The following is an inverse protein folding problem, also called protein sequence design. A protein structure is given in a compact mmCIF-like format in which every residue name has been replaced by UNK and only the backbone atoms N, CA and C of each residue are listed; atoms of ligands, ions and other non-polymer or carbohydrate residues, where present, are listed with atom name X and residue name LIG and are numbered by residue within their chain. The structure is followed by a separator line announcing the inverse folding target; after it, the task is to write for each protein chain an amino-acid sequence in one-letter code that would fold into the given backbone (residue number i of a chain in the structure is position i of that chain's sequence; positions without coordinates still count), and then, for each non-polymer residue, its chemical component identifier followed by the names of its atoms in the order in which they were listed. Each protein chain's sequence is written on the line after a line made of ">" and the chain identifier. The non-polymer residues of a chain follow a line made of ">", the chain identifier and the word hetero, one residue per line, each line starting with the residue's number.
data_IF_182209099470
#
_entry.id   IF_182209099470
#
_cell.length_a   1.000
_cell.length_b   1.000
_cell.length_c   1.000
_cell.angle_alpha   90.00
_cell.angle_beta   90.00
_cell.angle_gamma   90.00
#
_symmetry.space_group_name_H-M   'P 1'
#
loop_
_entity.id
_entity.type
_entity.pdbx_description
1 polymer ?
#
# COMPACT_ATOMS: atom_id res chain seq x y z
N UNK A 1 17.76 6.28 -9.32
CA UNK A 1 17.28 6.43 -8.06
C UNK A 1 16.39 4.95 -7.66
N UNK A 2 17.11 4.69 -6.14
CA UNK A 2 16.25 3.60 -6.01
C UNK A 2 16.34 3.45 -4.45
N UNK A 3 15.22 3.72 -3.78
CA UNK A 3 14.74 2.83 -2.71
C UNK A 3 15.97 2.02 -1.99
N UNK A 4 16.42 2.27 -0.98
CA UNK A 4 17.27 1.46 0.23
C UNK A 4 16.32 0.38 0.26
N UNK A 5 16.93 -1.44 0.57
CA UNK A 5 16.53 -2.24 0.89
C UNK A 5 15.37 -2.15 1.93
N UNK A 6 15.91 -1.67 3.08
CA UNK A 6 15.48 -1.17 4.18
C UNK A 6 14.06 -0.34 4.01
N UNK A 7 14.13 0.76 3.52
CA UNK A 7 12.59 1.52 2.68
C UNK A 7 11.94 0.70 2.20
N UNK A 8 11.86 -0.44 1.30
CA UNK A 8 11.12 -1.06 0.63
C UNK A 8 10.76 -2.44 1.56
N UNK A 9 11.37 -3.27 2.32
CA UNK A 9 10.96 -3.42 3.01
C UNK A 9 9.99 -2.80 4.15
N UNK A 10 10.34 -1.73 4.72
CA UNK A 10 9.22 -1.09 5.53
C UNK A 10 7.78 -0.89 4.83
N UNK A 11 7.84 -0.42 3.35
CA UNK A 11 6.79 0.06 2.36
C UNK A 11 5.84 -1.29 2.07
N UNK A 12 6.54 -2.72 2.47
CA UNK A 12 6.04 -3.76 2.12
C UNK A 12 5.07 -4.25 2.98
N UNK A 13 5.18 -3.58 4.76
CA UNK A 13 4.81 -3.71 5.80
C UNK A 13 4.12 -2.61 6.32
N UNK A 14 3.68 -1.46 5.30
CA UNK A 14 3.07 -0.41 5.66
C UNK A 14 3.51 0.95 6.39
N UNK A 15 4.92 0.32 6.22
CA UNK A 15 6.00 1.37 7.55
C UNK A 15 6.78 2.78 6.50
N UNK A 16 6.91 3.06 7.24
CA UNK A 16 7.90 4.41 6.66
C UNK A 16 8.93 5.58 7.93
N UNK A 17 9.81 5.63 7.88
CA UNK A 17 10.12 6.58 8.71
C UNK A 17 9.92 8.15 8.55
N UNK A 18 9.26 8.22 7.25
CA UNK A 18 8.89 9.97 7.48
C UNK A 18 7.23 9.67 7.68
N UNK A 19 6.50 10.75 8.69
CA UNK A 19 5.79 10.37 9.11
C UNK A 19 4.32 10.94 8.24
N UNK A 20 4.73 11.51 7.14
CA UNK A 20 3.48 12.02 6.17
C UNK A 20 3.33 10.55 4.95
N UNK A 21 4.55 9.93 4.60
CA UNK A 21 4.18 8.38 3.99
C UNK A 21 3.94 7.67 4.62
N UNK A 22 4.15 7.53 6.21
CA UNK A 22 3.51 6.70 6.84
C UNK A 22 2.02 7.01 6.98
N UNK A 23 1.62 8.02 7.10
CA UNK A 23 0.10 8.47 7.17
C UNK A 23 -0.72 7.90 6.12
N UNK A 24 -0.06 7.85 4.64
CA UNK A 24 -0.77 7.46 3.40
C UNK A 24 -0.49 6.01 3.35
N UNK A 25 0.66 5.42 3.68
CA UNK A 25 0.75 3.64 4.28
C UNK A 25 -0.09 3.20 5.10
N UNK A 26 -0.62 3.31 6.29
CA UNK A 26 -1.56 2.87 7.21
C UNK A 26 -2.88 3.68 6.46
N UNK A 27 -3.36 4.51 5.93
CA UNK A 27 -4.50 4.33 4.91
C UNK A 27 -4.70 3.45 3.95
N UNK A 28 -3.65 3.45 3.07
CA UNK A 28 -3.63 2.37 2.37
C UNK A 28 -3.80 0.89 2.68
N UNK A 29 -3.22 0.63 3.59
CA UNK A 29 -3.25 -0.60 4.55
C UNK A 29 -4.88 -1.10 5.04
N UNK A 30 -5.35 0.24 5.33
CA UNK A 30 -7.12 -0.16 5.80
C UNK A 30 -7.93 0.39 4.30
N UNK A 31 -7.30 0.39 3.56
CA UNK A 31 -8.18 0.14 2.04
C UNK A 31 -8.61 -0.89 1.41
N UNK A 32 -6.61 -1.62 1.64
CA UNK A 32 -7.12 -3.31 1.21
C UNK A 32 -7.69 -3.94 1.95
N UNK A 33 -7.22 -4.13 3.83
CA UNK A 33 -8.13 -5.03 4.82
C UNK A 33 -9.71 -4.87 4.68
N UNK A 34 -10.11 -3.63 4.43
CA UNK A 34 -11.52 -2.99 4.22
C UNK A 34 -12.91 -2.97 3.38
N UNK A 35 -11.68 -3.63 2.36
CA UNK A 35 -11.81 -3.52 0.50
C UNK A 35 -12.66 -2.50 0.46
N UNK A 36 -12.12 -1.41 0.33
CA UNK A 36 -12.39 0.24 -0.37
C UNK A 36 -13.40 0.83 0.61
N UNK A 37 -13.57 0.14 1.81
CA UNK A 37 -14.34 1.07 3.10
C UNK A 37 -13.82 1.26 4.29
N UNK A 38 -12.74 2.22 4.42
CA UNK A 38 -11.87 2.88 5.36
C UNK A 38 -12.74 3.73 5.78
N UNK A 39 -12.52 3.70 7.72
CA UNK A 39 -12.77 4.33 8.64
C UNK A 39 -13.07 6.45 8.08
N UNK A 40 -14.06 7.02 8.98
CA UNK A 40 -13.59 8.37 8.53
C UNK A 40 -12.62 9.02 9.23
N UNK A 41 -12.15 8.07 10.48
CA UNK A 41 -10.80 8.37 11.08
C UNK A 41 -9.75 8.63 10.32
N UNK A 42 -9.68 7.50 9.45
CA UNK A 42 -8.75 7.36 8.10
C UNK A 42 -8.35 8.00 7.68
N UNK A 43 -9.47 8.47 6.55
CA UNK A 43 -9.61 9.84 5.88
C UNK A 43 -9.37 11.26 6.89
N UNK A 44 -9.64 11.48 7.91
CA UNK A 44 -9.24 12.55 8.15
C UNK A 44 -7.45 12.35 8.81
N UNK A 45 -7.45 11.36 9.44
CA UNK A 45 -5.60 11.49 9.85
C UNK A 45 -5.00 11.48 8.39
N UNK A 46 -5.20 11.04 6.97
CA UNK A 46 -4.51 11.01 5.58
C UNK A 46 -4.64 12.75 5.46
N UNK A 47 -5.48 13.40 5.51
CA UNK A 47 -5.32 14.94 5.27
C UNK A 47 -4.93 15.75 6.14
N UNK A 48 -4.91 15.09 7.17
CA UNK A 48 -4.43 16.23 8.70
C UNK A 48 -2.82 16.01 8.46
N UNK A 49 -2.43 14.57 7.76
CA UNK A 49 -0.65 14.38 7.09
C UNK A 49 -0.46 15.36 6.09
N UNK A 50 -0.93 15.74 5.27
CA UNK A 50 -0.70 17.16 4.89
C UNK A 50 -1.28 16.30 2.84
N UNK A 51 -2.10 15.19 3.22
CA UNK A 51 -2.38 14.71 1.69
C UNK A 51 -3.85 15.28 0.95
N UNK A 52 -4.33 16.28 0.02
CA UNK A 52 -5.34 16.25 -0.89
C UNK A 52 -5.86 15.34 -1.46
N UNK A 53 -7.26 16.19 -1.15
CA UNK A 53 -8.78 15.06 -1.56
C UNK A 53 -8.31 14.27 -3.40
N UNK A 54 -7.34 14.90 -4.22
CA UNK A 54 -6.82 14.25 -5.46
C UNK A 54 -5.62 13.39 -5.12
N UNK A 55 -4.36 13.39 -4.02
CA UNK A 55 -4.13 12.52 -3.82
C UNK A 55 -4.04 11.60 -2.66
N UNK A 56 -5.19 11.23 -2.44
CA UNK A 56 -5.91 10.12 -1.94
C UNK A 56 -6.79 9.39 -2.24
N UNK A 57 -7.48 10.15 -3.82
CA UNK A 57 -7.77 9.23 -4.71
C UNK A 57 -6.81 8.83 -5.24
N UNK A 58 -5.82 9.23 -5.78
CA UNK A 58 -4.24 8.30 -6.55
C UNK A 58 -3.93 7.28 -5.61
N UNK A 59 -4.10 7.73 -3.87
CA UNK A 59 -3.57 6.42 -2.86
C UNK A 59 -4.63 5.18 -3.30
N UNK A 60 -5.95 5.48 -3.70
CA UNK A 60 -7.30 4.82 -3.87
C UNK A 60 -6.92 3.86 -4.99
N UNK A 61 -6.55 4.44 -6.32
CA UNK A 61 -6.41 3.97 -7.15
C UNK A 61 -5.20 3.17 -7.64
N UNK A 62 -3.86 3.62 -6.87
CA UNK A 62 -3.07 3.04 -6.63
C UNK A 62 -3.12 1.35 -6.09
N UNK A 63 -4.07 1.54 -5.02
CA UNK A 63 -4.39 0.42 -4.62
C UNK A 63 -5.28 -0.72 -5.02
N UNK A 64 -6.66 0.07 -6.07
CA UNK A 64 -7.19 -0.64 -6.43
C UNK A 64 -6.37 -1.15 -7.88
N UNK A 65 -5.68 -0.62 -8.38
CA UNK A 65 -4.68 -1.26 -9.95
C UNK A 65 -3.65 -1.94 -9.15
N UNK A 66 -3.16 -2.34 -7.93
CA UNK A 66 -2.32 -3.47 -7.39
C UNK A 66 -3.09 -4.70 -7.12
N UNK A 67 -4.42 -4.39 -6.47
CA UNK A 67 -5.52 -5.33 -6.07
C UNK A 67 -5.49 -6.09 -7.32
N UNK A 68 -5.99 -5.47 -8.71
CA UNK A 68 -6.40 -5.67 -9.76
C UNK A 68 -5.74 -6.82 -10.45
N UNK A 69 -4.54 -6.43 -10.59
CA UNK A 69 -3.36 -7.39 -11.26
C UNK A 69 -2.69 -8.08 -10.17
N UNK A 70 -2.50 -8.01 -8.91
CA UNK A 70 -2.29 -9.11 -8.22
C UNK A 70 -3.39 -10.56 -8.15
N UNK A 71 -5.05 -9.83 -8.23
CA UNK A 71 -6.12 -10.94 -8.71
C UNK A 71 -5.71 -11.47 -10.04
N UNK A 72 -5.53 -11.08 -11.10
CA UNK A 72 -5.23 -11.86 -12.08
C UNK A 72 -4.07 -12.58 -12.25
N UNK A 73 -2.83 -12.23 -11.69
CA UNK A 73 -1.87 -13.04 -11.53
C UNK A 73 -1.94 -14.65 -10.90
N UNK A 74 -2.76 -14.36 -9.97
CA UNK A 74 -3.21 -15.34 -9.27
C UNK A 74 -4.10 -16.04 -9.88
N UNK A 75 -5.00 -15.67 -10.24
CA UNK A 75 -6.09 -16.30 -11.02
C UNK A 75 -5.68 -17.39 -12.61
N UNK A 76 -4.37 -16.33 -13.01
CA UNK A 76 -3.75 -17.69 -14.23
C UNK A 76 -2.93 -17.83 -14.13
N UNK A 77 -2.14 -18.40 -12.08
CA UNK A 77 -1.21 -19.21 -12.18
C UNK A 77 0.02 -18.54 -12.80
N UNK A 78 0.17 -17.04 -12.85
CA UNK A 78 1.40 -16.32 -13.34
C UNK A 78 3.01 -16.99 -12.50
N UNK A 79 3.64 -16.94 -13.80
CA UNK A 79 4.92 -18.16 -13.69
C UNK A 79 5.81 -16.59 -12.80
N UNK A 80 6.32 -16.84 -11.29
CA UNK A 80 7.02 -15.85 -10.88
C UNK A 80 8.91 -15.99 -11.34
N UNK A 81 8.99 -15.10 -12.62
CA UNK A 81 10.11 -14.87 -13.04
C UNK A 81 11.35 -14.62 -11.98
N UNK A 82 10.75 -14.47 -10.46
CA UNK A 82 11.27 -13.60 -9.32
C UNK A 82 11.95 -14.68 -8.35
N UNK A 83 13.21 -14.71 -8.12
CA UNK A 83 13.41 -15.77 -6.56
C UNK A 83 12.09 -15.72 -5.81
N UNK A 84 11.60 -16.73 -4.96
CA UNK A 84 10.66 -16.85 -4.12
C UNK A 84 11.22 -16.17 -2.89
N UNK A 85 11.07 -15.17 -2.58
CA UNK A 85 11.14 -14.59 -1.11
C UNK A 85 10.17 -15.11 -0.14
N UNK A 86 10.81 -15.97 0.53
CA UNK A 86 10.19 -16.51 2.13
C UNK A 86 9.11 -15.24 2.59
N UNK A 87 7.97 -15.40 3.16
CA UNK A 87 7.23 -14.13 3.55
C UNK A 87 7.72 -13.83 5.01
N UNK A 88 8.35 -12.36 5.69
CA UNK A 88 8.88 -11.88 6.56
C UNK A 88 7.85 -12.38 7.71
N UNK A 89 8.17 -13.39 8.69
CA UNK A 89 7.38 -13.77 9.80
C UNK A 89 7.15 -12.53 10.91
N UNK A 90 5.51 -12.63 11.08
CA UNK A 90 5.23 -11.69 12.00
C UNK A 90 5.81 -11.58 13.24
#
# INVERSE_FOLDING_TARGET
>A
MGLSQDEVGQAQRFESDDEKRAAALRFAREVVETRGHPSDESFNAVREAGYTDEQIMEIISTVALATFTNYMNETIDTELDIPVVEPTTK
#
